data_IF_438262160295
#
_entry.id   IF_438262160295
#
_cell.length_a   1.000
_cell.length_b   1.000
_cell.length_c   1.000
_cell.angle_alpha   90.00
_cell.angle_beta   90.00
_cell.angle_gamma   90.00
#
_symmetry.space_group_name_H-M   'P 1'
#
loop_
_entity.id
_entity.type
_entity.pdbx_description
1 polymer ?
#
# COMPACT_ATOMS: atom_id res chain seq x y z
N UNK A 1 -18.13 -2.70 8.68
CA UNK A 1 -17.31 -2.75 7.68
C UNK A 1 -17.27 -3.37 6.59
N UNK A 2 -15.95 -4.46 6.47
CA UNK A 2 -16.12 -4.91 5.60
C UNK A 2 -17.14 -6.29 5.36
N UNK A 3 -17.49 -6.54 6.63
CA UNK A 3 -19.12 -7.85 6.26
C UNK A 3 -20.24 -6.58 5.79
N UNK A 4 -20.65 -5.64 6.16
CA UNK A 4 -21.67 -4.63 5.86
C UNK A 4 -21.32 -4.57 4.19
N UNK A 5 -20.20 -4.19 3.82
CA UNK A 5 -19.82 -3.75 2.41
C UNK A 5 -20.13 -5.16 1.54
N UNK A 6 -19.82 -6.40 2.11
CA UNK A 6 -20.28 -7.51 1.29
C UNK A 6 -21.56 -8.01 1.32
N UNK A 7 -22.18 -7.63 2.57
CA UNK A 7 -23.74 -7.89 2.45
C UNK A 7 -24.38 -6.68 2.02
N UNK A 8 -24.50 -6.33 1.42
CA UNK A 8 -24.65 -4.81 0.54
C UNK A 8 -24.86 -5.22 -1.41
N UNK A 9 -23.40 -5.50 -1.02
CA UNK A 9 -22.91 -5.60 -2.81
C UNK A 9 -22.80 -7.09 -3.25
N UNK A 10 -22.84 -8.22 -2.43
CA UNK A 10 -22.73 -9.78 -2.60
C UNK A 10 -24.19 -10.04 -2.82
N UNK A 11 -24.31 -10.15 -4.43
CA UNK A 11 -25.97 -10.90 -5.19
C UNK A 11 -25.46 -12.68 -5.46
N UNK A 12 -24.82 -13.26 -4.90
CA UNK A 12 -24.53 -14.43 -5.16
C UNK A 12 -25.55 -15.04 -4.63
N UNK A 13 -26.66 -16.35 -4.92
CA UNK A 13 -27.08 -17.62 -4.35
C UNK A 13 -26.46 -18.49 -3.45
N UNK A 14 -25.52 -18.29 -2.84
CA UNK A 14 -24.68 -19.47 -2.42
C UNK A 14 -24.45 -18.81 -0.87
N UNK A 15 -24.08 -19.59 0.18
CA UNK A 15 -23.72 -19.27 1.45
C UNK A 15 -21.65 -19.29 0.47
N UNK A 16 -21.41 -17.68 1.42
CA UNK A 16 -19.88 -17.00 1.65
C UNK A 16 -18.87 -18.61 1.78
N UNK A 17 -18.50 -18.93 1.59
CA UNK A 17 -17.60 -19.98 1.96
C UNK A 17 -16.82 -19.41 3.24
N UNK A 18 -16.34 -20.07 3.87
CA UNK A 18 -16.25 -19.78 5.90
C UNK A 18 -14.37 -19.29 5.47
N UNK A 19 -13.81 -19.70 4.51
CA UNK A 19 -12.40 -19.30 4.13
C UNK A 19 -12.24 -18.54 2.79
N UNK A 20 -13.37 -17.92 2.51
CA UNK A 20 -13.21 -17.14 1.33
C UNK A 20 -12.15 -15.62 2.14
N UNK A 21 -11.73 -15.20 0.70
CA UNK A 21 -11.06 -14.03 0.88
C UNK A 21 -12.01 -13.05 0.63
N UNK A 22 -11.99 -12.61 2.11
CA UNK A 22 -13.30 -11.39 1.98
C UNK A 22 -12.38 -10.30 1.91
N UNK A 23 -11.46 -9.40 1.62
CA UNK A 23 -10.88 -8.41 2.09
C UNK A 23 -8.98 -8.27 1.35
N UNK A 24 -8.73 -7.30 0.51
CA UNK A 24 -7.26 -7.68 0.27
C UNK A 24 -6.73 -6.25 0.97
N UNK A 25 -5.80 -6.16 1.04
CA UNK A 25 -4.66 -4.68 1.69
C UNK A 25 -3.77 -5.20 0.65
N UNK A 26 -3.53 -3.71 0.15
CA UNK A 26 -2.54 -2.94 -0.70
C UNK A 26 -1.63 -2.23 0.55
N UNK A 27 -0.57 -1.71 -0.54
CA UNK A 27 0.04 -0.33 0.05
C UNK A 27 0.76 0.42 -1.24
N UNK A 28 0.39 1.31 -1.03
CA UNK A 28 1.10 2.17 -2.41
C UNK A 28 2.25 3.42 -1.72
N UNK A 29 3.33 3.45 -2.11
CA UNK A 29 4.39 4.47 -1.49
C UNK A 29 5.29 4.50 -2.85
N UNK A 30 6.51 5.31 -2.65
CA UNK A 30 7.71 5.33 -3.37
C UNK A 30 9.02 5.34 -2.44
N UNK A 31 10.05 5.61 -2.35
CA UNK A 31 11.19 6.30 -1.66
C UNK A 31 11.01 7.28 -0.85
N UNK A 32 11.86 7.81 0.07
CA UNK A 32 12.09 9.18 0.31
C UNK A 32 12.61 10.32 -0.70
N UNK A 33 13.40 9.81 -1.39
CA UNK A 33 14.23 10.91 -2.43
C UNK A 33 12.90 11.62 -3.84
N UNK A 34 11.73 10.92 -3.95
CA UNK A 34 10.52 11.27 -4.67
C UNK A 34 9.68 12.07 -3.99
N UNK A 35 9.64 11.85 -2.51
CA UNK A 35 8.38 12.60 -1.84
C UNK A 35 9.37 13.95 -1.00
N UNK A 36 10.30 14.10 -0.72
CA UNK A 36 11.56 14.75 -0.43
C UNK A 36 11.38 15.85 -1.48
N UNK A 37 11.08 15.47 -2.92
CA UNK A 37 11.33 16.52 -3.58
C UNK A 37 9.44 17.09 -3.85
N UNK A 38 9.06 16.88 -3.11
CA UNK A 38 7.58 17.04 -3.36
C UNK A 38 6.89 18.13 -2.54
N UNK A 39 6.02 19.31 -2.83
CA UNK A 39 5.07 19.55 -1.93
C UNK A 39 4.52 18.91 -1.07
N UNK A 40 3.88 19.40 -0.28
CA UNK A 40 2.24 18.42 0.78
C UNK A 40 1.60 18.38 -0.20
N UNK A 41 1.08 19.41 -1.03
CA UNK A 41 0.01 19.59 -1.93
C UNK A 41 0.09 18.27 -2.94
N UNK A 42 1.54 18.38 -4.08
CA UNK A 42 2.30 17.43 -4.80
C UNK A 42 1.89 16.01 -3.77
N UNK A 43 2.19 15.92 -3.08
CA UNK A 43 2.10 14.45 -2.34
C UNK A 43 0.71 14.35 -2.64
N UNK A 44 0.23 15.45 -1.56
CA UNK A 44 -1.56 14.57 -1.40
C UNK A 44 -2.05 14.57 -2.84
N UNK A 45 -1.71 15.06 -4.49
CA UNK A 45 -2.45 14.76 -5.82
C UNK A 45 -1.89 13.35 -5.97
N UNK A 46 -0.65 13.07 -5.73
CA UNK A 46 -0.09 11.28 -6.35
C UNK A 46 -1.12 10.62 -5.54
N UNK A 47 -1.34 10.63 -3.80
CA UNK A 47 -2.38 10.15 -3.64
C UNK A 47 -3.70 9.86 -3.97
N UNK A 48 -4.37 10.90 -4.65
CA UNK A 48 -5.56 11.20 -5.26
C UNK A 48 -5.81 10.36 -6.52
N UNK A 49 -4.62 10.25 -7.02
CA UNK A 49 -4.24 9.54 -8.35
C UNK A 49 -4.54 8.36 -8.23
N UNK A 50 -3.78 7.85 -6.93
CA UNK A 50 -3.75 6.49 -6.74
C UNK A 50 -4.64 5.53 -6.37
N UNK A 51 -6.09 6.63 -5.63
CA UNK A 51 -7.06 6.76 -5.11
C UNK A 51 -7.94 6.00 -6.00
N UNK A 52 -7.37 7.07 -7.60
CA UNK A 52 -8.61 7.05 -8.70
C UNK A 52 -7.71 5.85 -9.54
N UNK A 53 -7.27 5.43 -9.89
CA UNK A 53 -6.43 4.48 -10.00
C UNK A 53 -7.34 2.88 -9.81
N UNK A 54 -7.32 3.11 -8.25
CA UNK A 54 -7.68 1.71 -7.79
C UNK A 54 -9.50 1.66 -7.83
N UNK A 55 -10.05 2.94 -7.57
CA UNK A 55 -11.53 3.06 -7.72
C UNK A 55 -11.72 2.53 -9.71
N UNK A 56 -10.78 2.99 -10.69
CA UNK A 56 -11.24 2.37 -12.08
C UNK A 56 -10.48 0.92 -12.54
N UNK A 57 -9.59 0.25 -11.48
CA UNK A 57 -9.32 -1.11 -11.29
C UNK A 57 -9.98 -1.99 -10.60
N UNK A 58 -10.26 -1.73 -9.39
CA UNK A 58 -11.64 -2.75 -8.86
C UNK A 58 -12.83 -2.16 -8.38
N UNK A 59 -13.27 -1.20 -8.93
CA UNK A 59 -14.37 -0.72 -8.86
C UNK A 59 -14.57 0.23 -7.98
N UNK A 60 -15.19 1.00 -7.78
CA UNK A 60 -15.44 2.56 -6.41
C UNK A 60 -16.08 1.97 -5.51
N UNK A 61 -17.17 0.91 -5.54
CA UNK A 61 -17.86 0.10 -4.54
C UNK A 61 -17.05 -0.80 -4.65
N UNK A 62 -16.34 -1.76 -4.32
CA UNK A 62 -14.86 -2.67 -4.08
C UNK A 62 -14.15 -1.92 -3.33
N UNK A 63 -13.55 -0.42 -3.43
CA UNK A 63 -12.71 0.44 -2.46
C UNK A 63 -13.65 0.51 -1.09
N UNK A 64 -12.88 -0.25 -0.16
CA UNK A 64 -13.36 0.24 1.50
C UNK A 64 -12.75 1.52 1.92
N UNK A 65 -11.38 1.64 2.08
CA UNK A 65 -10.75 2.51 2.44
C UNK A 65 -9.54 3.05 1.32
N UNK A 66 -8.93 4.33 1.46
CA UNK A 66 -7.66 4.47 0.78
C UNK A 66 -7.20 5.59 1.94
N UNK A 67 -6.23 4.69 2.95
CA UNK A 67 -6.23 6.15 4.03
C UNK A 67 -4.30 6.08 3.68
N UNK A 68 -4.07 7.63 3.83
CA UNK A 68 -2.52 8.00 4.16
C UNK A 68 -2.17 8.18 5.11
N UNK A 69 -1.01 7.84 5.59
CA UNK A 69 0.07 7.89 6.55
C UNK A 69 1.07 8.86 6.39
N UNK A 70 1.07 10.15 6.70
CA UNK A 70 2.03 11.13 6.20
C UNK A 70 2.98 11.28 7.66
N UNK A 71 2.68 11.02 8.81
CA UNK A 71 3.74 10.53 10.23
C UNK A 71 4.71 10.07 10.30
N UNK A 72 4.84 8.49 9.30
CA UNK A 72 5.75 7.93 9.11
C UNK A 72 7.17 8.30 8.53
N UNK A 73 7.92 6.93 8.50
CA UNK A 73 9.57 8.06 7.57
C UNK A 73 9.07 8.02 6.17
N UNK A 74 8.21 7.34 5.68
CA UNK A 74 7.69 7.74 3.69
C UNK A 74 6.30 7.86 3.97
N UNK A 75 5.80 8.46 2.92
CA UNK A 75 4.66 8.76 2.87
C UNK A 75 3.86 7.32 2.06
N UNK A 76 3.03 7.07 2.68
CA UNK A 76 2.74 5.62 2.03
C UNK A 76 1.03 5.66 2.03
N UNK A 77 0.05 5.25 1.44
CA UNK A 77 -1.49 4.98 1.38
C UNK A 77 -1.52 3.46 1.68
N UNK A 78 -2.19 2.86 2.56
CA UNK A 78 -3.18 1.92 2.90
C UNK A 78 -4.37 1.55 2.20
N UNK A 79 -4.49 0.53 1.32
CA UNK A 79 -6.23 0.55 0.65
C UNK A 79 -6.47 -1.07 0.91
N UNK A 80 -8.25 -0.91 1.12
CA UNK A 80 -8.95 -1.86 1.54
C UNK A 80 -9.34 -2.22 0.08
N UNK A 81 -9.68 -3.82 0.06
CA UNK A 81 -10.67 -3.95 -1.01
C UNK A 81 -11.35 -5.20 -1.03
N UNK A 82 -13.10 -4.95 -0.94
CA UNK A 82 -13.09 -6.53 -1.24
C UNK A 82 -13.64 -6.85 -2.05
N UNK A 83 -13.41 -8.14 -2.65
CA UNK A 83 -13.13 -8.73 -3.79
C UNK A 83 -14.44 -9.47 -4.76
N UNK A 84 -15.75 -8.10 -4.87
CA UNK A 84 -16.52 -8.61 -5.51
C UNK A 84 -16.64 -8.68 -6.90
N UNK A 85 -17.04 -9.55 -7.73
CA UNK A 85 -16.55 -9.69 -9.11
C UNK A 85 -17.83 -8.84 -9.79
N UNK A 86 -18.06 -8.38 -10.68
CA UNK A 86 -19.43 -7.98 -11.82
C UNK A 86 -20.09 -8.67 -11.57
N UNK A 87 -20.25 -9.88 -11.63
CA UNK A 87 -21.33 -10.94 -11.38
C UNK A 87 -21.95 -10.83 -10.07
N UNK A 88 -21.25 -10.37 -8.92
CA UNK A 88 -22.01 -9.80 -7.60
C UNK A 88 -21.16 -11.32 -6.53
N UNK A 89 -20.38 -12.05 -7.14
CA UNK A 89 -19.56 -12.84 -6.30
C UNK A 89 -18.68 -12.65 -5.41
N UNK A 90 -18.38 -13.00 -4.55
CA UNK A 90 -17.31 -12.87 -3.86
C UNK A 90 -15.91 -13.99 -3.78
N UNK A 91 -14.80 -13.20 -5.03
CA UNK A 91 -13.83 -14.12 -5.46
C UNK A 91 -12.52 -13.00 -5.73
N UNK A 92 -11.68 -13.19 -4.79
CA UNK A 92 -9.93 -12.18 -4.86
C UNK A 92 -9.43 -12.97 -6.10
N UNK A 93 -9.54 -14.22 -6.33
CA UNK A 93 -8.50 -14.71 -7.56
C UNK A 93 -9.01 -14.24 -9.15
N UNK A 94 -10.19 -13.49 -9.12
CA UNK A 94 -10.73 -12.81 -10.15
C UNK A 94 -10.72 -12.10 -10.08
N UNK A 95 -11.11 -11.05 -9.23
CA UNK A 95 -10.72 -9.42 -8.99
C UNK A 95 -9.48 -9.24 -8.89
N UNK A 96 -8.27 -9.76 -8.32
CA UNK A 96 -6.65 -9.24 -8.21
C UNK A 96 -6.30 -10.30 -9.65
N UNK A 97 -6.79 -11.29 -9.36
CA UNK A 97 -6.12 -12.16 -10.35
C UNK A 97 -4.89 -12.83 -9.73
N UNK A 98 -4.17 -13.77 -11.22
CA UNK A 98 -3.05 -13.97 -10.36
C UNK A 98 -1.49 -13.49 -10.43
N UNK A 99 -0.62 -14.12 -10.25
CA UNK A 99 0.85 -13.09 -10.38
C UNK A 99 1.30 -12.69 -11.32
N UNK A 100 0.83 -12.74 -12.62
CA UNK A 100 0.88 -12.25 -14.26
C UNK A 100 0.00 -10.64 -14.11
N UNK A 101 -1.01 -11.02 -13.64
CA UNK A 101 -2.24 -10.00 -13.13
C UNK A 101 -1.26 -8.80 -12.23
N UNK A 102 -1.13 -9.20 -11.03
CA UNK A 102 -0.47 -8.62 -10.48
C UNK A 102 0.90 -7.64 -10.63
N UNK A 103 1.48 -8.80 -11.78
CA UNK A 103 3.08 -8.10 -12.53
C UNK A 103 2.44 -7.05 -13.45
N UNK A 104 0.93 -6.77 -13.96
CA UNK A 104 0.55 -6.17 -15.12
C UNK A 104 0.20 -4.84 -14.40
N UNK A 105 -0.55 -4.99 -13.15
CA UNK A 105 -1.36 -3.86 -12.52
C UNK A 105 -0.34 -2.97 -12.01
N UNK A 106 1.14 -3.38 -11.82
CA UNK A 106 1.95 -2.62 -11.02
C UNK A 106 2.95 -2.20 -12.42
N UNK A 107 2.92 -2.54 -13.96
CA UNK A 107 2.76 -1.76 -14.67
C UNK A 107 1.83 -0.57 -15.58
N UNK A 108 1.13 -0.88 -15.27
CA UNK A 108 -0.57 -0.22 -15.75
C UNK A 108 -0.36 1.26 -14.58
N UNK A 109 -0.36 0.70 -13.16
CA UNK A 109 -0.24 1.54 -12.42
C UNK A 109 1.21 2.93 -12.51
N UNK A 110 2.35 2.46 -12.81
CA UNK A 110 3.14 3.02 -13.30
C UNK A 110 2.99 4.01 -14.56
N UNK A 111 2.53 3.28 -15.77
CA UNK A 111 2.41 4.17 -16.55
C UNK A 111 1.19 5.11 -16.37
N UNK A 112 -0.20 4.71 -15.71
CA UNK A 112 -1.14 5.64 -15.12
C UNK A 112 -0.52 7.10 -14.33
N UNK A 113 0.52 7.01 -13.46
CA UNK A 113 1.09 7.97 -12.91
C UNK A 113 2.31 8.85 -13.76
N UNK A 114 2.91 8.08 -14.77
CA UNK A 114 3.75 8.93 -15.50
C UNK A 114 2.98 9.35 -16.34
N UNK A 115 1.88 9.09 -17.21
CA UNK A 115 0.70 9.96 -18.10
C UNK A 115 -0.14 11.37 -16.87
N UNK A 116 0.12 11.20 -15.85
CA UNK A 116 -0.40 12.40 -14.91
C UNK A 116 1.04 13.32 -14.64
N UNK A 117 1.96 13.28 -15.68
CA UNK A 117 3.21 14.34 -14.67
C UNK A 117 4.22 13.76 -14.10
N UNK A 118 4.87 12.26 -13.30
CA UNK A 118 5.41 11.76 -12.50
C UNK A 118 6.62 11.18 -13.45
N UNK A 119 7.89 10.67 -12.74
CA UNK A 119 8.72 10.20 -13.81
C UNK A 119 9.33 9.44 -12.61
N UNK A 120 8.53 8.56 -12.67
CA UNK A 120 8.80 7.15 -11.71
C UNK A 120 9.16 6.11 -12.61
N UNK A 121 10.17 5.04 -12.46
CA UNK A 121 10.60 3.90 -12.65
C UNK A 121 9.89 2.69 -12.11
N UNK A 122 9.06 1.99 -13.45
CA UNK A 122 8.93 0.84 -12.89
C UNK A 122 9.85 0.12 -11.90
N UNK A 123 9.11 -0.68 -11.13
CA UNK A 123 10.24 -1.67 -10.60
C UNK A 123 10.49 -2.80 -10.88
N UNK A 124 11.88 -3.37 -10.74
CA UNK A 124 12.39 -4.76 -11.75
C UNK A 124 11.73 -6.15 -11.26
N UNK A 125 11.02 -6.17 -12.39
CA UNK A 125 10.23 -7.92 -11.99
C UNK A 125 10.87 -8.68 -10.93
N UNK A 126 9.86 -9.57 -10.34
CA UNK A 126 10.83 -10.78 -9.86
C UNK A 126 11.28 -11.52 -10.12
N UNK A 127 11.14 -12.05 -11.83
CA UNK A 127 11.85 -13.11 -12.58
C UNK A 127 13.07 -12.48 -12.63
N UNK A 128 13.75 -11.06 -12.61
CA UNK A 128 15.15 -10.16 -12.99
C UNK A 128 15.33 -10.43 -11.26
N UNK A 129 14.67 -9.80 -10.24
CA UNK A 129 15.34 -9.87 -9.15
C UNK A 129 15.37 -10.85 -7.94
N UNK A 130 14.61 -12.09 -8.45
CA UNK A 130 14.37 -12.94 -7.64
C UNK A 130 14.20 -11.91 -5.85
N UNK A 131 13.52 -10.87 -6.20
CA UNK A 131 13.30 -10.41 -4.67
C UNK A 131 11.97 -10.94 -3.48
N UNK A 132 11.72 -11.26 -2.44
CA UNK A 132 10.87 -11.94 -2.26
C UNK A 132 10.54 -10.41 -0.79
N UNK A 133 9.36 -10.51 -0.36
CA UNK A 133 8.57 -9.51 0.33
C UNK A 133 9.53 -9.75 1.82
N UNK A 134 9.65 -9.28 2.60
CA UNK A 134 10.08 -8.95 3.75
C UNK A 134 9.18 -8.57 4.90
N UNK A 135 9.30 -9.25 5.39
CA UNK A 135 7.65 -8.23 6.55
C UNK A 135 8.90 -6.73 7.54
N UNK A 136 7.86 -6.18 7.31
CA UNK A 136 8.76 -4.78 7.86
C UNK A 136 9.68 -4.68 9.13
N UNK A 137 9.27 -5.40 10.25
CA UNK A 137 9.90 -5.25 11.15
C UNK A 137 11.61 -6.31 10.92
N UNK A 138 11.11 -7.42 10.24
CA UNK A 138 12.52 -8.14 9.17
C UNK A 138 13.44 -7.53 8.78
N UNK A 139 12.75 -6.17 7.81
CA UNK A 139 13.11 -5.21 6.70
C UNK A 139 13.91 -4.59 7.86
N UNK A 140 13.06 -3.68 8.69
CA UNK A 140 13.69 -2.73 9.91
C UNK A 140 14.99 -3.66 10.40
N UNK A 141 15.31 -4.70 10.68
CA UNK A 141 16.48 -5.10 11.41
C UNK A 141 17.16 -5.56 10.50
N UNK A 142 17.23 -5.96 9.07
CA UNK A 142 18.08 -6.37 8.25
C UNK A 142 19.25 -5.08 7.35
N UNK A 143 18.53 -3.93 7.74
CA UNK A 143 18.57 -2.69 6.88
C UNK A 143 19.34 -1.96 8.40
N UNK A 144 20.27 -0.66 8.35
CA UNK A 144 20.56 0.42 9.05
C UNK A 144 19.28 0.89 9.68
N UNK A 145 18.03 0.41 10.06
CA UNK A 145 17.28 1.25 10.34
C UNK A 145 17.43 1.23 12.46
N UNK A 146 17.93 -0.11 12.45
CA UNK A 146 18.44 -0.34 14.05
C UNK A 146 19.45 0.61 14.48
N UNK A 147 20.47 0.77 13.91
CA UNK A 147 21.57 1.73 13.86
C UNK A 147 21.16 2.97 13.91
N UNK A 148 20.11 3.10 13.15
CA UNK A 148 20.50 4.95 13.75
C UNK A 148 18.69 5.25 14.34
N UNK A 149 18.27 4.30 14.75
CA UNK A 149 17.01 4.32 15.75
C UNK A 149 17.55 4.19 17.32
N UNK A 150 18.30 2.80 17.38
CA UNK A 150 19.22 3.27 18.51
C UNK A 150 20.18 4.07 18.94
N UNK A 151 20.88 4.97 17.77
CA UNK A 151 21.52 5.66 17.68
C UNK A 151 20.59 7.17 18.28
N UNK A 152 19.06 7.51 17.65
CA UNK A 152 18.09 8.40 17.88
C UNK A 152 18.05 8.31 19.18
N UNK A 153 17.49 6.96 19.83
CA UNK A 153 16.95 6.40 21.20
C UNK A 153 18.18 6.95 21.99
N UNK A 154 19.38 6.42 22.17
CA UNK A 154 20.06 6.76 22.97
C UNK A 154 20.64 7.92 23.23
N UNK A 155 20.50 8.95 21.87
CA UNK A 155 20.79 10.17 22.35
C UNK A 155 19.32 10.89 23.04
N UNK A 156 18.23 10.47 22.82
CA UNK A 156 17.08 10.88 23.41
C UNK A 156 17.28 10.43 25.07
N UNK A 157 18.25 9.41 25.58
CA UNK A 157 18.70 8.87 26.95
C UNK A 157 19.79 9.64 27.21
N UNK A 158 20.29 10.63 27.10
CA UNK A 158 21.88 11.32 27.86
C UNK A 158 20.85 11.77 28.98
N UNK A 159 21.64 11.30 29.95
CA UNK A 159 21.38 11.75 31.10
C UNK A 159 21.33 13.42 31.66
N UNK A 160 20.83 13.80 32.37
CA UNK A 160 21.07 14.60 33.28
C UNK A 160 21.86 14.89 34.04
N UNK A 161 23.02 15.53 33.44
CA UNK A 161 24.49 15.31 34.43
C UNK A 161 23.84 16.67 35.62
N UNK A 162 23.31 16.69 36.61
CA UNK A 162 22.88 17.19 37.78
C UNK A 162 24.75 17.40 37.71
N UNK A 163 24.92 18.93 37.80
CA UNK A 163 25.79 20.20 38.12
C UNK A 163 25.73 20.01 39.98
N UNK A 164 26.70 19.67 40.62
CA UNK A 164 26.69 20.00 41.99
C UNK A 164 27.28 21.19 42.56
N UNK A 165 26.56 22.06 42.46
CA UNK A 165 27.12 23.44 43.62
C UNK A 165 26.73 23.12 45.20
#
# INVERSE_FOLDING_TARGET
>A
MIDEKIEQNYTGKRKIRTDAIKHIDGLITSDNDFFDNQTPEDTKQFFEYAKEFLEQEYGKDNLLYATVHMDEKTPHMHYGVVPITDDGRLSAKEVVGNKKALTAFQDRFNEYVNQRGYDLERGQSRQVTNAKHDQVSRYKQKTEYHKQEYERESQKIKPYTTKKQ
#
